data_IF_508582941577
#
_entry.id   IF_508582941577
#
_cell.length_a   1.000
_cell.length_b   1.000
_cell.length_c   1.000
_cell.angle_alpha   90.00
_cell.angle_beta   90.00
_cell.angle_gamma   90.00
#
_symmetry.space_group_name_H-M   'P 1'
#
loop_
_entity.id
_entity.type
_entity.pdbx_description
1 polymer ?
#
# COMPACT_ATOMS: atom_id res chain seq x y z
N UNK A 1 34.90 -16.81 -66.90
CA UNK A 1 35.15 -17.85 -66.57
C UNK A 1 34.62 -18.14 -65.03
N UNK A 2 36.04 -17.42 -64.88
CA UNK A 2 36.75 -17.38 -63.18
C UNK A 2 35.64 -16.31 -62.24
N UNK A 3 35.62 -14.85 -63.07
CA UNK A 3 34.84 -14.12 -62.36
C UNK A 3 33.01 -14.28 -62.34
N UNK A 4 32.82 -14.98 -63.01
CA UNK A 4 31.00 -15.60 -62.70
C UNK A 4 30.99 -16.24 -61.82
N UNK A 5 31.93 -17.84 -61.30
CA UNK A 5 32.14 -18.28 -60.67
C UNK A 5 32.56 -17.95 -59.32
N UNK A 6 33.41 -16.35 -58.97
CA UNK A 6 33.43 -15.70 -58.27
C UNK A 6 32.18 -15.22 -57.23
N UNK A 7 31.70 -14.46 -58.19
CA UNK A 7 30.68 -13.42 -57.72
C UNK A 7 29.46 -14.77 -57.34
N UNK A 8 29.28 -15.73 -58.00
CA UNK A 8 28.37 -16.92 -57.80
C UNK A 8 28.70 -17.09 -55.99
N UNK A 9 29.79 -17.78 -55.86
CA UNK A 9 29.99 -17.98 -54.45
C UNK A 9 29.63 -16.73 -53.39
N UNK A 10 30.17 -15.38 -54.00
CA UNK A 10 29.58 -14.03 -52.86
C UNK A 10 28.52 -14.37 -52.57
N UNK A 11 27.77 -14.32 -53.88
CA UNK A 11 26.04 -13.95 -53.56
C UNK A 11 25.49 -15.20 -52.54
N UNK A 12 25.96 -16.20 -52.69
CA UNK A 12 25.98 -17.65 -52.06
C UNK A 12 25.95 -17.31 -50.32
N UNK A 13 27.58 -16.90 -49.97
CA UNK A 13 27.30 -16.68 -48.33
C UNK A 13 26.77 -15.47 -48.26
N UNK A 14 26.72 -14.16 -48.92
CA UNK A 14 25.82 -12.99 -48.70
C UNK A 14 24.37 -13.71 -48.13
N UNK A 15 23.61 -14.68 -48.82
CA UNK A 15 22.47 -15.31 -48.68
C UNK A 15 22.55 -16.35 -47.26
N UNK A 16 23.41 -17.27 -46.69
CA UNK A 16 23.57 -17.66 -45.52
C UNK A 16 23.71 -16.49 -44.71
N UNK A 17 24.87 -15.07 -44.75
CA UNK A 17 24.95 -14.87 -43.78
C UNK A 17 23.28 -13.60 -43.65
N UNK A 18 22.76 -13.39 -44.56
CA UNK A 18 21.74 -13.29 -44.65
C UNK A 18 20.68 -13.63 -43.70
N UNK A 19 20.38 -15.50 -43.66
CA UNK A 19 19.61 -16.20 -43.22
C UNK A 19 20.04 -16.17 -41.98
N UNK A 20 20.89 -16.42 -41.59
CA UNK A 20 21.85 -16.43 -40.06
C UNK A 20 21.19 -14.81 -39.22
N UNK A 21 21.26 -14.12 -40.20
CA UNK A 21 20.73 -12.39 -39.36
C UNK A 21 19.78 -12.73 -38.68
N UNK A 22 18.68 -12.55 -39.54
CA UNK A 22 17.00 -12.98 -39.66
C UNK A 22 16.91 -13.93 -38.60
N UNK A 23 17.51 -15.24 -38.45
CA UNK A 23 17.24 -16.47 -37.47
C UNK A 23 17.77 -15.43 -35.64
N UNK A 24 19.16 -14.86 -36.08
CA UNK A 24 19.32 -14.43 -34.68
C UNK A 24 18.56 -13.29 -34.55
N UNK A 25 18.23 -12.85 -35.13
CA UNK A 25 17.71 -11.26 -34.85
C UNK A 25 15.70 -11.77 -34.25
N UNK A 26 15.20 -13.08 -34.35
CA UNK A 26 14.21 -13.65 -34.20
C UNK A 26 14.53 -14.04 -32.93
N UNK A 27 15.54 -14.52 -32.52
CA UNK A 27 15.72 -15.68 -31.67
C UNK A 27 15.77 -14.50 -30.31
N UNK A 28 16.89 -12.89 -30.76
CA UNK A 28 17.06 -11.94 -29.84
C UNK A 28 15.63 -10.98 -29.41
N UNK A 29 14.49 -11.07 -30.25
CA UNK A 29 13.66 -10.69 -30.28
C UNK A 29 12.56 -11.63 -29.26
N UNK A 30 12.43 -12.44 -29.36
CA UNK A 30 11.96 -13.74 -28.37
C UNK A 30 12.28 -12.99 -26.95
N UNK A 31 13.78 -13.65 -27.04
CA UNK A 31 14.47 -13.60 -25.63
C UNK A 31 13.87 -12.04 -24.76
N UNK A 32 14.10 -10.80 -25.92
CA UNK A 32 13.89 -9.14 -25.38
C UNK A 32 12.23 -9.50 -25.29
N UNK A 33 11.02 -10.09 -25.69
CA UNK A 33 10.04 -10.19 -24.71
C UNK A 33 9.57 -10.90 -23.91
N UNK A 34 10.72 -12.03 -23.72
CA UNK A 34 10.23 -12.70 -22.55
C UNK A 34 10.55 -12.22 -21.29
N UNK A 35 12.17 -11.06 -21.18
CA UNK A 35 12.52 -10.63 -20.66
C UNK A 35 11.67 -9.54 -20.18
N UNK A 36 11.51 -8.72 -21.09
CA UNK A 36 10.49 -7.74 -20.60
C UNK A 36 8.95 -8.11 -20.49
N UNK A 37 8.23 -9.17 -20.46
CA UNK A 37 7.16 -9.70 -19.62
C UNK A 37 7.81 -10.42 -18.08
N UNK A 38 8.87 -10.53 -17.45
CA UNK A 38 9.36 -10.94 -16.55
C UNK A 38 9.91 -9.83 -15.59
N UNK A 39 10.09 -8.64 -16.16
CA UNK A 39 10.56 -8.11 -15.04
C UNK A 39 9.44 -6.44 -15.07
N UNK A 40 8.25 -6.88 -15.94
CA UNK A 40 6.52 -6.40 -15.86
C UNK A 40 6.06 -7.17 -14.84
N UNK A 41 5.86 -8.16 -14.58
CA UNK A 41 5.66 -8.93 -13.80
C UNK A 41 6.56 -9.07 -12.20
N UNK A 42 7.70 -8.68 -12.00
CA UNK A 42 8.76 -8.27 -11.26
C UNK A 42 8.25 -7.07 -10.37
N UNK A 43 7.83 -6.00 -11.47
CA UNK A 43 7.69 -4.49 -11.30
C UNK A 43 5.94 -4.54 -10.40
N UNK A 44 5.08 -5.61 -10.88
CA UNK A 44 3.56 -5.70 -10.82
C UNK A 44 3.77 -5.81 -8.95
N UNK A 45 4.53 -7.15 -9.27
CA UNK A 45 4.79 -7.70 -7.74
C UNK A 45 5.20 -6.90 -6.50
N UNK A 46 6.53 -6.29 -7.16
CA UNK A 46 6.88 -5.17 -6.08
C UNK A 46 5.90 -4.16 -5.58
N UNK A 47 5.31 -3.76 -6.60
CA UNK A 47 4.13 -2.29 -6.15
C UNK A 47 3.07 -2.84 -5.51
N UNK A 48 2.79 -4.38 -5.39
CA UNK A 48 1.63 -5.07 -4.99
C UNK A 48 2.06 -5.40 -3.17
N UNK A 49 3.33 -5.28 -2.72
CA UNK A 49 3.83 -5.67 -1.80
C UNK A 49 4.10 -4.92 -0.91
N UNK A 50 4.48 -3.52 -1.40
CA UNK A 50 4.77 -1.68 -1.42
C UNK A 50 3.64 -1.66 -0.74
N UNK A 51 2.23 -1.41 -1.85
CA UNK A 51 0.84 -1.12 -1.44
C UNK A 51 0.32 -1.88 -0.06
N UNK A 52 0.75 -3.26 -0.26
CA UNK A 52 0.14 -3.70 1.44
C UNK A 52 0.66 -3.33 2.19
N UNK A 53 2.49 -3.22 2.36
CA UNK A 53 2.79 -2.74 3.85
C UNK A 53 2.26 -1.27 3.94
N UNK A 54 2.48 -0.64 2.44
CA UNK A 54 1.88 1.10 3.21
C UNK A 54 0.37 0.86 3.60
N UNK A 55 -0.61 0.03 3.01
CA UNK A 55 -1.52 -0.08 3.83
C UNK A 55 -2.20 -0.26 5.07
N UNK A 56 -0.93 -1.65 5.56
CA UNK A 56 -0.74 -2.22 7.25
C UNK A 56 -0.13 -0.96 8.36
N UNK A 57 0.65 -0.10 7.45
CA UNK A 57 1.07 1.31 8.24
C UNK A 57 0.36 2.03 8.29
N UNK A 58 -0.72 2.27 7.13
CA UNK A 58 -1.83 3.40 7.34
C UNK A 58 -3.00 2.70 8.57
N UNK A 59 -3.23 1.22 8.54
CA UNK A 59 -4.29 0.85 9.59
C UNK A 59 -3.43 1.20 11.37
N UNK A 60 -2.35 0.81 10.96
CA UNK A 60 -1.48 0.46 12.37
C UNK A 60 -1.74 1.82 13.17
N UNK A 61 -1.23 3.07 12.05
CA UNK A 61 -1.25 4.66 12.59
C UNK A 61 -2.85 5.06 13.23
N UNK A 62 -3.89 4.73 12.49
CA UNK A 62 -5.17 5.01 12.34
C UNK A 62 -5.70 3.93 14.04
N UNK A 63 -5.64 2.88 13.51
CA UNK A 63 -5.65 2.05 15.06
C UNK A 63 -5.25 3.03 16.59
N UNK A 64 -3.28 3.47 16.25
CA UNK A 64 -3.17 3.83 17.40
C UNK A 64 -3.51 5.27 17.45
N UNK A 65 -3.98 6.40 16.58
CA UNK A 65 -4.66 7.49 16.75
C UNK A 65 -6.02 7.34 17.86
N UNK A 66 -6.79 6.39 17.11
CA UNK A 66 -8.20 6.12 17.57
C UNK A 66 -8.01 5.13 19.06
N UNK A 67 -6.97 4.71 19.51
CA UNK A 67 -7.02 4.39 21.20
C UNK A 67 -6.64 5.20 21.62
N UNK A 68 -5.36 6.60 21.07
CA UNK A 68 -5.23 7.79 21.80
C UNK A 68 -6.21 8.39 21.71
N UNK A 69 -7.30 8.67 21.26
CA UNK A 69 -8.87 9.56 21.17
C UNK A 69 -9.81 8.91 22.27
N UNK A 70 -9.60 7.49 22.03
CA UNK A 70 -10.49 7.22 23.11
C UNK A 70 -9.90 7.16 24.36
N UNK A 71 -8.45 7.26 24.41
CA UNK A 71 -8.27 7.29 25.90
C UNK A 71 -8.43 8.74 26.87
N UNK A 72 -8.37 9.89 25.47
CA UNK A 72 -8.59 11.12 25.67
C UNK A 72 -10.23 11.33 26.02
N UNK A 73 -10.83 10.85 25.83
CA UNK A 73 -12.39 10.58 25.70
C UNK A 73 -12.61 10.20 27.30
N UNK A 74 -12.24 9.29 27.62
CA UNK A 74 -12.34 8.41 28.96
C UNK A 74 -11.67 9.52 30.14
N UNK A 75 -10.60 10.12 29.77
CA UNK A 75 -10.20 10.87 30.70
C UNK A 75 -10.96 12.30 31.07
N UNK A 76 -11.44 13.01 29.85
CA UNK A 76 -12.67 13.67 30.00
C UNK A 76 -13.84 13.38 30.76
N UNK A 77 -14.30 12.40 30.55
CA UNK A 77 -15.28 11.86 30.61
C UNK A 77 -15.35 11.87 32.88
N UNK A 78 -14.08 10.85 32.58
CA UNK A 78 -13.53 10.87 34.20
C UNK A 78 -13.92 11.89 34.90
N UNK A 79 -13.41 12.98 34.21
CA UNK A 79 -13.52 14.44 35.23
C UNK A 79 -14.78 15.14 35.06
N UNK A 80 -15.54 14.79 34.69
CA UNK A 80 -16.53 15.36 34.36
C UNK A 80 -17.44 14.68 35.37
N UNK A 81 -17.30 13.29 35.20
CA UNK A 81 -18.48 12.50 36.25
C UNK A 81 -17.68 13.30 37.94
N UNK A 82 -16.36 13.10 37.74
CA UNK A 82 -16.40 13.72 39.26
C UNK A 82 -16.34 15.09 39.50
N UNK A 83 -16.23 16.37 38.71
CA UNK A 83 -16.55 17.28 38.95
C UNK A 83 -18.60 17.47 39.19
N UNK A 84 -19.27 16.44 38.55
CA UNK A 84 -20.78 16.14 38.38
C UNK A 84 -21.16 15.46 39.70
N UNK A 85 -20.24 15.01 40.36
CA UNK A 85 -20.79 13.75 41.51
C UNK A 85 -20.34 15.32 43.20
N UNK A 86 -19.18 15.65 42.74
CA UNK A 86 -19.02 16.81 43.87
C UNK A 86 -19.90 18.10 44.00
N UNK A 87 -19.90 18.22 43.01
CA UNK A 87 -21.43 19.42 42.81
C UNK A 87 -22.59 18.92 43.10
N UNK A 88 -22.88 17.71 42.86
CA UNK A 88 -24.47 17.10 43.13
C UNK A 88 -24.15 16.97 44.89
N UNK A 89 -23.26 16.07 45.64
CA UNK A 89 -22.87 15.88 46.71
C UNK A 89 -22.50 17.27 47.40
N UNK A 90 -22.32 18.44 47.06
CA UNK A 90 -22.63 19.62 48.31
C UNK A 90 -24.23 19.84 48.20
N UNK A 91 -25.17 19.28 47.07
CA UNK A 91 -26.66 20.10 46.93
C UNK A 91 -27.21 19.08 48.25
N UNK A 92 -27.13 17.96 48.55
CA UNK A 92 -27.54 16.60 49.00
C UNK A 92 -28.77 17.60 50.21
N UNK A 93 -27.72 18.32 51.58
CA UNK A 93 -28.39 18.37 52.31
C UNK A 93 -29.39 19.98 51.89
N UNK A 94 -28.99 20.27 51.50
CA UNK A 94 -30.11 21.47 50.88
C UNK A 94 -31.42 21.09 50.28
N UNK A 95 -31.09 19.93 49.28
CA UNK A 95 -32.41 19.72 49.13
C UNK A 95 -33.15 18.59 49.78
N UNK A 96 -32.28 17.83 51.05
CA UNK A 96 -32.66 16.94 51.94
C UNK A 96 -33.61 18.03 52.71
N UNK A 97 -33.34 19.65 53.19
CA UNK A 97 -33.65 20.27 53.80
C UNK A 97 -35.34 20.96 53.08
N UNK A 98 -35.29 21.13 52.32
CA UNK A 98 -36.20 21.36 51.16
C UNK A 98 -37.26 20.37 51.27
N UNK A 99 -37.06 19.28 51.13
CA UNK A 99 -38.08 18.29 50.90
C UNK A 99 -38.81 18.25 52.44
N UNK A 100 -37.90 18.08 53.41
CA UNK A 100 -38.45 17.81 55.05
C UNK A 100 -39.81 19.27 55.19
N UNK A 101 -38.89 20.55 54.83
CA UNK A 101 -39.78 21.35 54.95
C UNK A 101 -41.35 21.33 53.96
N UNK A 102 -41.29 20.61 52.71
CA UNK A 102 -43.11 20.57 52.58
C UNK A 102 -43.57 19.29 52.84
N UNK A 103 -43.13 18.57 53.70
CA UNK A 103 -43.74 17.51 53.87
C UNK A 103 -44.36 17.66 55.30
N UNK A 104 -43.69 18.28 55.92
CA UNK A 104 -43.98 18.92 57.26
C UNK A 104 -44.91 19.94 57.86
#
# INVERSE_FOLDING_TARGET
MTAISEAIKTIKEAENNADELVNDSKAKSIEMIENAKLESANIIKEAKESAKDQAKDIIFKIEENARKEARLIIDKTEKNVNVFENESRSNIDEAASIIVKNIL
#
